data_IF_424003395870
#
_entry.id   IF_424003395870
#
_cell.length_a   1.000
_cell.length_b   1.000
_cell.length_c   1.000
_cell.angle_alpha   90.00
_cell.angle_beta   90.00
_cell.angle_gamma   90.00
#
_symmetry.space_group_name_H-M   'P 1'
#
loop_
_entity.id
_entity.type
_entity.pdbx_description
1 polymer ?
#
# COMPACT_ATOMS: atom_id res chain seq x y z
N UNK A 1 -8.45 -0.33 -22.57
CA UNK A 1 -7.72 0.89 -21.75
C UNK A 1 -8.79 2.24 -21.38
N UNK A 2 -9.60 2.06 -22.23
CA UNK A 2 -10.59 3.46 -21.54
C UNK A 2 -10.92 2.00 -19.96
N UNK A 3 -10.99 0.87 -20.20
CA UNK A 3 -11.80 -0.01 -19.25
C UNK A 3 -11.09 -0.18 -17.90
N UNK A 4 -9.42 -0.24 -18.43
CA UNK A 4 -8.77 -0.08 -17.27
C UNK A 4 -8.91 1.02 -16.46
N UNK A 5 -8.70 2.49 -17.17
CA UNK A 5 -8.90 3.58 -16.28
C UNK A 5 -10.64 3.69 -15.34
N UNK A 6 -10.98 2.95 -16.08
CA UNK A 6 -12.31 2.98 -15.25
C UNK A 6 -12.29 2.01 -14.02
N UNK A 7 -11.89 0.77 -14.04
CA UNK A 7 -11.22 -0.29 -13.26
C UNK A 7 -10.27 0.56 -12.09
N UNK A 8 -9.71 1.59 -12.28
CA UNK A 8 -8.92 1.68 -11.74
C UNK A 8 -9.85 3.21 -10.43
N UNK A 9 -10.21 3.82 -11.59
CA UNK A 9 -11.00 5.16 -10.85
C UNK A 9 -12.20 4.59 -9.70
N UNK A 10 -12.52 3.59 -10.40
CA UNK A 10 -13.70 2.56 -9.17
C UNK A 10 -12.82 2.22 -8.08
N UNK A 11 -12.15 1.36 -8.26
CA UNK A 11 -11.47 1.06 -7.25
C UNK A 11 -10.65 2.29 -6.32
N UNK A 12 -9.94 3.36 -6.68
CA UNK A 12 -10.23 4.42 -6.20
C UNK A 12 -11.50 5.27 -4.99
N UNK A 13 -12.14 5.13 -5.98
CA UNK A 13 -13.85 5.26 -5.59
C UNK A 13 -13.84 4.82 -4.21
N UNK A 14 -14.33 3.36 -3.71
CA UNK A 14 -13.73 1.86 -3.21
C UNK A 14 -12.88 2.65 -1.87
N UNK A 15 -12.01 2.28 -2.00
CA UNK A 15 -10.68 3.24 -1.33
C UNK A 15 -10.40 4.11 -0.45
N UNK A 16 -11.42 5.15 -1.24
CA UNK A 16 -11.14 6.67 0.01
C UNK A 16 -13.22 7.24 -0.44
N UNK A 17 -13.88 6.06 -0.10
CA UNK A 17 -15.29 6.61 0.01
C UNK A 17 -15.42 7.73 -0.19
N UNK A 18 -15.73 7.86 -1.39
CA UNK A 18 -16.17 9.02 -2.40
C UNK A 18 -14.82 10.07 -2.68
N UNK A 19 -14.16 9.74 -3.51
CA UNK A 19 -12.53 10.04 -3.39
C UNK A 19 -12.88 11.07 -4.35
N UNK A 20 -12.08 12.40 -3.77
CA UNK A 20 -11.59 13.42 -4.66
C UNK A 20 -10.17 13.79 -4.94
N UNK A 21 -10.08 14.92 -5.73
CA UNK A 21 -8.25 15.18 -6.48
C UNK A 21 -7.48 15.16 -5.20
N UNK A 22 -7.82 15.44 -3.94
CA UNK A 22 -6.89 16.33 -2.49
C UNK A 22 -6.83 15.05 -1.73
N UNK A 23 -7.25 13.92 -2.47
CA UNK A 23 -7.04 12.31 -1.40
C UNK A 23 -6.21 11.68 -1.96
N UNK A 24 -5.95 11.66 -3.95
CA UNK A 24 -5.18 11.55 -4.49
C UNK A 24 -3.84 11.70 -4.19
N UNK A 25 -3.45 13.23 -3.97
CA UNK A 25 -2.48 14.39 -3.81
C UNK A 25 -1.94 14.25 -2.63
N UNK A 26 -2.80 13.76 -1.67
CA UNK A 26 -1.98 13.59 0.19
C UNK A 26 -1.77 12.20 -0.16
N UNK A 27 -2.27 11.08 -0.34
CA UNK A 27 -2.30 9.78 -0.31
C UNK A 27 -1.50 9.26 -1.65
N UNK A 28 -0.79 9.76 -2.45
CA UNK A 28 0.13 9.12 -3.41
C UNK A 28 0.60 7.85 -3.16
N UNK A 29 1.25 7.29 -2.06
CA UNK A 29 1.56 6.20 -1.45
C UNK A 29 0.65 5.08 -2.34
N UNK A 30 -0.69 5.34 -1.00
CA UNK A 30 -1.64 4.18 -1.08
C UNK A 30 -2.57 4.49 -2.56
N UNK A 31 -2.42 5.42 -3.36
CA UNK A 31 -2.94 5.41 -4.95
C UNK A 31 -2.18 4.47 -5.60
N UNK A 32 -0.37 4.86 -5.51
CA UNK A 32 0.28 3.60 -6.52
C UNK A 32 0.18 2.30 -5.83
N UNK A 33 0.28 1.65 -4.51
CA UNK A 33 -0.06 0.67 -4.23
C UNK A 33 -1.31 0.04 -4.73
N UNK A 34 -2.23 1.00 -5.25
CA UNK A 34 -3.59 0.15 -6.03
C UNK A 34 -3.20 0.00 -7.31
N UNK A 35 -2.71 1.17 -8.21
CA UNK A 35 -2.13 1.18 -9.33
C UNK A 35 -1.41 -0.20 -9.54
N UNK A 36 -0.32 -0.74 -8.62
CA UNK A 36 0.62 -1.48 -8.97
C UNK A 36 0.00 -2.60 -8.78
N UNK A 37 -1.09 -2.92 -7.91
CA UNK A 37 -2.14 -4.23 -8.11
C UNK A 37 -3.07 -4.47 -9.14
N UNK A 38 -3.60 -2.79 -10.36
CA UNK A 38 -4.05 -3.28 -11.15
C UNK A 38 -2.99 -3.54 -12.34
N UNK A 39 -2.16 -2.77 -11.99
CA UNK A 39 -1.31 -3.01 -13.48
C UNK A 39 0.34 -2.76 -13.34
N UNK A 40 1.07 -3.77 -13.74
CA UNK A 40 2.65 -3.66 -13.26
C UNK A 40 3.86 -4.40 -14.74
N UNK A 41 4.75 -3.45 -14.80
CA UNK A 41 5.17 -3.43 -15.58
C UNK A 41 4.56 -3.69 -17.59
N UNK A 42 3.07 -2.61 -17.49
CA UNK A 42 2.73 -2.59 -19.10
C UNK A 42 1.58 -3.98 -18.64
N UNK A 43 1.47 -4.76 -17.62
CA UNK A 43 0.42 -6.13 -17.78
C UNK A 43 -0.90 -5.83 -16.64
N UNK A 44 -1.61 -6.03 -17.40
CA UNK A 44 -2.57 -6.42 -16.40
C UNK A 44 -2.53 -6.91 -15.27
N UNK A 45 -2.59 -7.15 -13.90
CA UNK A 45 -2.58 -8.61 -12.91
C UNK A 45 -4.07 -8.49 -12.23
N UNK A 46 -4.50 -7.23 -12.11
CA UNK A 46 -5.99 -7.94 -11.32
C UNK A 46 -7.07 -6.56 -11.87
N UNK A 47 -8.33 -6.75 -11.61
CA UNK A 47 -9.38 -6.09 -12.32
C UNK A 47 -10.51 -6.29 -11.60
N UNK A 48 -10.52 -6.81 -10.34
CA UNK A 48 -11.38 -7.21 -9.54
C UNK A 48 -11.10 -6.23 -8.40
N UNK A 49 -12.11 -4.96 -7.80
CA UNK A 49 -11.93 -4.06 -7.03
C UNK A 49 -11.49 -4.69 -5.58
N UNK A 50 -11.92 -5.85 -5.35
CA UNK A 50 -12.57 -6.43 -4.33
C UNK A 50 -11.29 -7.01 -3.58
N UNK A 51 -10.46 -7.66 -4.71
CA UNK A 51 -9.40 -8.50 -4.76
C UNK A 51 -7.94 -7.14 -4.53
N UNK A 52 -8.35 -5.86 -5.40
CA UNK A 52 -7.29 -4.83 -5.49
C UNK A 52 -7.07 -4.31 -4.26
N UNK A 53 -8.69 -4.45 -3.30
CA UNK A 53 -8.56 -3.43 -1.90
C UNK A 53 -8.21 -4.38 -0.84
N UNK A 54 -8.09 -6.05 -1.04
CA UNK A 54 -7.92 -6.93 -0.13
C UNK A 54 -5.99 -6.97 -0.02
N UNK A 55 -5.45 -7.05 -0.82
CA UNK A 55 -3.97 -7.02 -1.21
C UNK A 55 -3.67 -5.66 -0.81
N UNK A 56 -4.00 -4.23 -0.85
CA UNK A 56 -3.73 -3.17 -0.78
C UNK A 56 -3.45 -2.99 0.99
N UNK A 57 -4.70 -3.72 1.72
CA UNK A 57 -5.13 -3.84 3.08
C UNK A 57 -4.07 -4.66 3.79
N UNK A 58 -3.79 -5.70 3.09
CA UNK A 58 -2.73 -6.32 3.53
C UNK A 58 -1.20 -6.42 3.61
N UNK A 59 -0.99 -5.52 2.68
CA UNK A 59 0.26 -4.47 2.70
C UNK A 59 0.16 -3.63 3.04
N UNK A 60 -0.85 -2.77 3.48
CA UNK A 60 -0.31 -1.83 5.08
C UNK A 60 -0.44 -2.41 6.01
N UNK A 61 -0.77 -3.50 6.20
CA UNK A 61 -0.54 -4.49 7.60
C UNK A 61 0.89 -4.77 7.77
N UNK A 62 1.03 -5.29 6.66
CA UNK A 62 2.53 -5.73 6.78
C UNK A 62 3.46 -4.74 7.12
N UNK A 63 3.36 -3.61 6.27
CA UNK A 63 4.21 -2.36 6.53
C UNK A 63 4.15 -1.80 7.85
N UNK A 64 2.99 -1.73 8.54
CA UNK A 64 2.35 -1.27 9.93
C UNK A 64 3.46 -2.39 10.67
N UNK A 65 3.45 -3.66 10.46
CA UNK A 65 3.81 -4.70 11.16
C UNK A 65 5.65 -4.58 11.70
N UNK A 66 5.84 -4.74 10.28
CA UNK A 66 7.72 -4.28 9.87
C UNK A 66 7.95 -3.20 10.89
N UNK A 67 7.31 -2.29 10.50
CA UNK A 67 8.26 -0.87 11.36
C UNK A 67 8.08 -0.89 12.68
N UNK A 68 7.52 -1.66 13.68
CA UNK A 68 7.05 -2.06 15.15
C UNK A 68 8.67 -2.95 15.16
N UNK A 69 9.12 -3.49 14.41
CA UNK A 69 10.67 -4.41 14.59
C UNK A 69 11.81 -3.39 14.80
N UNK A 70 11.82 -2.19 14.81
CA UNK A 70 13.16 -1.37 14.49
C UNK A 70 13.81 -1.24 16.19
N UNK A 71 12.82 -1.71 17.12
CA UNK A 71 13.47 -1.22 18.12
C UNK A 71 13.46 -2.47 19.48
N UNK A 72 15.20 -3.16 18.23
CA UNK A 72 16.18 -3.67 19.33
C UNK A 72 16.89 -2.70 20.19
N UNK A 73 16.95 -2.97 21.74
CA UNK A 73 17.48 -2.10 22.61
C UNK A 73 18.79 -2.46 22.38
N UNK A 74 20.57 -1.81 21.66
CA UNK A 74 21.28 -2.47 21.74
C UNK A 74 21.80 -2.02 23.15
N UNK A 75 21.47 -3.43 24.17
CA UNK A 75 22.26 -3.36 25.58
C UNK A 75 23.17 -4.11 25.05
N UNK A 76 24.64 -2.94 25.13
CA UNK A 76 25.83 -3.23 25.07
C UNK A 76 26.35 -3.82 26.54
N UNK A 77 25.93 -4.86 26.60
CA UNK A 77 26.58 -5.87 27.99
C UNK A 77 27.86 -5.09 28.08
N UNK A 78 28.29 -4.97 28.84
CA UNK A 78 29.41 -4.16 29.68
C UNK A 78 30.30 -5.38 29.78
N UNK A 79 31.22 -5.31 28.89
CA UNK A 79 32.44 -6.45 28.92
C UNK A 79 34.05 -5.20 28.88
N UNK A 80 34.22 -4.80 30.51
CA UNK A 80 35.51 -4.81 30.96
C UNK A 80 35.89 -4.86 32.41
N UNK A 81 35.72 -6.17 32.96
CA UNK A 81 36.43 -5.79 34.49
C UNK A 81 37.51 -6.47 34.06
N UNK A 82 38.77 -5.80 34.93
CA UNK A 82 40.62 -6.21 34.73
C UNK A 82 41.30 -5.74 34.23
#
# INVERSE_FOLDING_TARGET
MLDLIQVLVETLDKCFSNVCELDIVFNYSKMHAVLDEIVFGGQVLETSSAEVMKAVEEISKLEAASNSISLVPKSVSGWRGR
#
